data_IF_398566629797
#
_entry.id   IF_398566629797
#
_cell.length_a   1.000
_cell.length_b   1.000
_cell.length_c   1.000
_cell.angle_alpha   90.00
_cell.angle_beta   90.00
_cell.angle_gamma   90.00
#
_symmetry.space_group_name_H-M   'P 1'
#
loop_
_entity.id
_entity.type
_entity.pdbx_description
1 polymer ?
#
# COMPACT_ATOMS: atom_id res chain seq x y z
N UNK A 1 15.52 17.77 -1.08
CA UNK A 1 15.49 16.45 -2.13
C UNK A 1 13.63 16.35 -2.55
N UNK A 2 13.38 16.70 -3.62
CA UNK A 2 12.09 16.41 -3.86
C UNK A 2 11.42 15.67 -3.71
N UNK A 3 9.82 16.20 -3.34
CA UNK A 3 8.69 15.51 -3.20
C UNK A 3 8.51 14.21 -4.04
N UNK A 4 8.44 13.22 -3.97
CA UNK A 4 8.03 12.10 -4.53
C UNK A 4 6.41 12.56 -5.81
N UNK A 5 6.59 13.15 -6.41
CA UNK A 5 5.39 13.76 -7.03
C UNK A 5 4.57 12.85 -7.82
N UNK A 6 4.83 11.66 -7.76
CA UNK A 6 4.04 10.45 -8.08
C UNK A 6 4.13 9.04 -7.36
N UNK A 7 3.43 8.36 -6.68
CA UNK A 7 3.31 7.43 -6.39
C UNK A 7 2.64 6.21 -7.32
N UNK A 8 3.38 4.99 -7.33
CA UNK A 8 3.11 3.85 -8.25
C UNK A 8 2.63 2.79 -7.44
N UNK A 9 1.14 2.16 -7.66
CA UNK A 9 0.78 0.97 -7.45
C UNK A 9 0.70 0.00 -8.38
N UNK A 10 0.75 -1.60 -7.94
CA UNK A 10 0.18 -2.51 -9.29
C UNK A 10 -1.00 -3.10 -8.80
N UNK A 11 -1.97 -3.29 -9.57
CA UNK A 11 -3.33 -3.85 -9.72
C UNK A 11 -3.56 -4.53 -8.26
N UNK A 12 -2.54 -5.42 -8.20
CA UNK A 12 -2.76 -6.55 -6.91
C UNK A 12 -3.08 -6.08 -5.73
N UNK A 13 -1.93 -5.32 -5.14
CA UNK A 13 -2.11 -5.11 -4.00
C UNK A 13 -3.31 -3.95 -4.01
N UNK A 14 -3.48 -2.94 -4.68
CA UNK A 14 -4.65 -2.57 -4.79
C UNK A 14 -6.00 -3.05 -4.64
N UNK A 15 -5.68 -4.01 -5.01
CA UNK A 15 -7.09 -4.76 -5.36
C UNK A 15 -7.36 -5.50 -3.97
N UNK A 16 -5.94 -5.71 -3.38
CA UNK A 16 -5.75 -6.24 -1.44
C UNK A 16 -6.64 -5.19 -0.57
N UNK A 17 -5.83 -4.11 -1.13
CA UNK A 17 -6.93 -2.99 0.00
C UNK A 17 -7.94 -2.45 -0.19
N UNK A 18 -8.48 -3.21 -1.67
CA UNK A 18 -10.15 -2.70 -2.08
C UNK A 18 -10.86 -3.43 -1.28
N UNK A 19 -10.26 -4.91 -1.45
CA UNK A 19 -11.00 -5.93 -0.47
C UNK A 19 -11.24 -6.30 0.92
N UNK A 20 -10.03 -5.69 1.60
CA UNK A 20 -10.12 -4.85 3.20
C UNK A 20 -11.48 -4.07 3.10
N UNK A 21 -10.84 -2.90 2.57
CA UNK A 21 -12.33 -1.87 2.62
C UNK A 21 -13.74 -2.68 2.44
N UNK A 22 -14.08 -3.56 1.61
CA UNK A 22 -15.38 -4.22 1.68
C UNK A 22 -15.36 -5.09 2.69
N UNK A 23 -14.47 -5.55 3.62
CA UNK A 23 -14.31 -6.08 4.18
C UNK A 23 -14.73 -5.24 5.77
N UNK A 24 -14.27 -4.06 5.62
CA UNK A 24 -14.50 -3.06 6.47
C UNK A 24 -15.99 -2.81 7.20
N UNK A 25 -16.31 -2.85 9.32
CA UNK A 25 -17.13 -2.91 9.37
C UNK A 25 -17.54 -1.46 9.70
N UNK A 26 -18.69 -0.94 10.15
CA UNK A 26 -19.30 0.62 10.60
C UNK A 26 -18.66 0.76 12.30
N UNK A 27 -17.92 2.35 12.22
CA UNK A 27 -17.44 2.07 13.46
C UNK A 27 -15.71 2.06 13.89
N UNK A 28 -15.68 0.99 12.89
CA UNK A 28 -14.65 0.54 13.08
C UNK A 28 -13.56 0.64 12.10
N UNK A 29 -11.95 1.14 12.54
CA UNK A 29 -10.88 1.77 11.71
C UNK A 29 -9.60 0.97 11.62
N UNK A 30 -9.05 0.61 10.57
CA UNK A 30 -8.12 -0.27 10.66
C UNK A 30 -7.02 0.54 9.89
N UNK A 31 -5.93 0.52 10.47
CA UNK A 31 -4.52 0.43 10.41
C UNK A 31 -3.68 0.16 10.19
N UNK A 32 -2.90 0.11 8.79
CA UNK A 32 -1.74 -0.51 9.20
C UNK A 32 -0.35 0.20 7.93
N UNK A 33 1.13 -0.33 8.46
CA UNK A 33 1.77 0.33 7.77
C UNK A 33 1.89 -0.24 6.29
N UNK A 34 2.59 0.71 5.86
CA UNK A 34 2.32 0.74 4.36
C UNK A 34 4.30 0.70 3.78
N UNK A 35 4.41 -0.36 2.79
CA UNK A 35 6.08 -0.76 2.61
C UNK A 35 6.10 -0.62 1.17
N UNK A 36 6.97 -0.76 0.66
CA UNK A 36 7.93 -0.66 -0.49
C UNK A 36 8.57 -0.33 -1.37
N UNK A 37 8.89 -0.04 -1.76
CA UNK A 37 10.60 0.96 -2.60
C UNK A 37 10.62 2.03 -2.82
N UNK A 38 11.84 2.86 -2.99
CA UNK A 38 11.99 4.16 -3.43
C UNK A 38 13.31 4.30 -4.63
N UNK A 39 12.80 3.98 -5.87
CA UNK A 39 13.58 3.88 -7.04
C UNK A 39 13.59 5.09 -7.73
N UNK A 40 15.22 5.54 -8.67
CA UNK A 40 15.33 6.43 -8.77
C UNK A 40 14.76 6.23 -10.54
N UNK A 41 14.00 7.14 -11.43
CA UNK A 41 14.40 7.29 -12.67
C UNK A 41 14.44 7.86 -13.64
N UNK A 42 16.03 7.79 -14.49
CA UNK A 42 16.57 8.38 -14.99
C UNK A 42 15.56 8.73 -16.55
N UNK A 43 14.80 9.54 -16.66
CA UNK A 43 14.30 10.26 -17.47
C UNK A 43 16.00 11.15 -18.45
N UNK A 44 15.78 10.43 -19.85
CA UNK A 44 16.71 11.13 -20.49
C UNK A 44 15.40 12.44 -21.47
N UNK A 45 15.99 13.27 -21.26
CA UNK A 45 15.25 14.12 -21.54
C UNK A 45 16.24 14.55 -22.57
N UNK A 46 16.08 15.77 -23.57
CA UNK A 46 17.01 16.15 -24.62
C UNK A 46 17.40 17.90 -24.15
N UNK A 47 17.18 18.09 -22.60
CA UNK A 47 17.60 18.95 -21.80
C UNK A 47 18.84 18.43 -20.67
N UNK A 48 19.92 19.39 -21.39
CA UNK A 48 21.38 19.05 -20.45
C UNK A 48 21.08 18.88 -19.01
N UNK A 49 19.77 18.99 -18.41
CA UNK A 49 20.04 18.63 -16.63
C UNK A 49 19.62 16.99 -16.87
N UNK A 50 19.71 16.54 -16.29
CA UNK A 50 19.46 15.14 -15.95
C UNK A 50 18.68 14.83 -14.90
N UNK A 51 17.29 14.99 -15.36
CA UNK A 51 16.49 15.38 -13.80
C UNK A 51 15.97 13.66 -13.01
N UNK A 52 17.09 13.55 -12.68
CA UNK A 52 16.75 12.32 -11.56
C UNK A 52 15.13 12.33 -10.69
N UNK A 53 14.56 11.81 -11.57
CA UNK A 53 12.80 11.41 -10.71
C UNK A 53 12.82 10.23 -9.53
N UNK A 54 12.44 10.55 -8.46
CA UNK A 54 12.14 10.12 -7.24
C UNK A 54 10.87 9.36 -6.91
N UNK A 55 10.63 8.13 -7.17
CA UNK A 55 9.81 7.37 -7.74
C UNK A 55 9.24 6.67 -6.04
N UNK A 56 8.23 6.39 -5.91
CA UNK A 56 7.81 5.55 -4.55
C UNK A 56 7.00 4.36 -5.19
N UNK A 57 7.00 2.99 -4.67
CA UNK A 57 6.24 2.16 -5.10
C UNK A 57 5.42 1.66 -3.90
N UNK A 58 4.57 1.27 -3.81
CA UNK A 58 3.64 0.86 -2.97
C UNK A 58 3.64 -0.62 -3.24
N UNK A 59 4.16 -1.81 -2.32
CA UNK A 59 3.93 -3.21 -2.63
C UNK A 59 2.98 -3.56 -1.79
N UNK A 60 2.44 -3.33 -0.56
CA UNK A 60 1.86 -3.84 0.00
C UNK A 60 1.77 -2.72 1.93
N UNK A 61 0.80 -3.69 2.59
CA UNK A 61 0.56 -3.29 3.74
C UNK A 61 0.77 -4.40 5.01
N UNK A 62 1.24 -3.92 5.96
CA UNK A 62 1.31 -5.03 7.05
C UNK A 62 0.68 -4.50 8.41
N UNK A 63 0.33 -5.05 9.47
CA UNK A 63 -0.41 -4.46 10.14
C UNK A 63 0.46 -4.06 11.32
N UNK A 64 0.01 -2.83 12.26
CA UNK A 64 0.99 -1.73 12.91
C UNK A 64 1.99 -2.51 13.95
N UNK A 65 1.41 -3.36 14.56
CA UNK A 65 2.09 -4.50 15.57
C UNK A 65 3.23 -4.98 15.27
N UNK A 66 3.05 -5.25 13.65
CA UNK A 66 4.51 -5.77 13.34
C UNK A 66 5.50 -5.25 13.24
N UNK A 67 6.71 -5.43 13.98
CA UNK A 67 7.77 -4.46 13.79
C UNK A 67 8.07 -4.91 12.67
N UNK A 68 8.70 -5.63 11.54
CA UNK A 68 9.47 -5.98 11.03
C UNK A 68 8.70 -5.98 9.42
N UNK A 69 9.65 -4.70 9.12
CA UNK A 69 9.54 -4.43 7.69
C UNK A 69 10.41 -5.70 6.75
N UNK A 70 9.11 -5.93 5.62
CA UNK A 70 10.38 -7.10 5.05
C UNK A 70 11.39 -6.76 4.52
N UNK A 71 12.43 -7.76 4.47
CA UNK A 71 13.87 -7.76 4.07
C UNK A 71 13.94 -7.15 2.60
N UNK A 72 14.94 -5.89 2.71
CA UNK A 72 14.71 -5.11 1.21
C UNK A 72 13.33 -4.53 1.00
N UNK A 73 12.80 -4.31 1.72
CA UNK A 73 11.66 -2.83 1.90
C UNK A 73 11.80 -1.85 2.71
N UNK A 74 11.10 -0.67 2.93
CA UNK A 74 11.09 0.57 3.64
C UNK A 74 9.73 0.52 3.87
N UNK A 75 9.63 1.45 5.13
CA UNK A 75 8.60 1.79 5.86
C UNK A 75 8.14 2.97 4.73
N UNK A 76 6.84 3.05 4.28
CA UNK A 76 6.66 4.06 3.77
C UNK A 76 5.38 5.16 4.40
N UNK A 77 4.89 4.69 5.23
CA UNK A 77 3.55 5.48 6.13
C UNK A 77 2.83 4.56 6.50
N UNK A 78 1.35 4.90 5.99
CA UNK A 78 0.60 4.57 6.64
C UNK A 78 -0.47 4.09 5.81
N UNK A 79 -1.49 2.90 6.07
CA UNK A 79 -2.54 3.08 4.87
C UNK A 79 -3.66 2.80 6.29
N UNK A 80 -4.98 3.83 6.26
CA UNK A 80 -6.46 4.05 7.01
C UNK A 80 -7.18 3.70 5.94
N UNK A 81 -8.38 2.60 6.62
CA UNK A 81 -9.34 2.39 5.51
C UNK A 81 -10.60 1.99 6.86
N UNK A 82 -11.29 2.72 6.82
CA UNK A 82 -12.63 2.69 7.56
C UNK A 82 -13.96 3.00 6.54
N UNK A 83 -15.15 2.61 7.32
CA UNK A 83 -16.65 2.84 6.70
C UNK A 83 -17.13 3.83 7.10
N UNK A 84 -17.20 5.09 6.39
CA UNK A 84 -17.84 6.02 6.73
C UNK A 84 -18.49 6.84 5.51
N UNK A 85 -19.56 7.96 6.38
CA UNK A 85 -20.39 8.79 4.95
C UNK A 85 -20.16 9.25 4.24
N UNK A 86 -19.02 9.42 4.26
CA UNK A 86 -17.94 11.03 3.32
C UNK A 86 -16.17 10.64 3.18
N UNK A 87 -15.94 10.61 2.17
CA UNK A 87 -14.18 10.69 2.38
C UNK A 87 -13.85 11.75 2.38
N UNK A 88 -13.24 11.83 3.86
CA UNK A 88 -12.73 13.05 5.10
C UNK A 88 -11.64 12.21 5.59
N UNK A 89 -10.29 12.63 6.09
CA UNK A 89 -9.61 12.73 6.92
C UNK A 89 -10.29 12.66 8.26
N UNK A 90 -9.26 11.74 9.08
CA UNK A 90 -10.29 12.42 10.81
C UNK A 90 -8.71 13.39 11.19
N UNK A 91 -9.35 13.76 12.34
CA UNK A 91 -8.13 14.27 13.00
C UNK A 91 -7.04 13.54 13.34
N UNK A 92 -7.33 12.36 14.23
CA UNK A 92 -6.51 11.96 14.81
C UNK A 92 -5.71 11.27 13.18
N UNK A 93 -6.03 10.68 11.84
CA UNK A 93 -5.04 10.38 10.87
C UNK A 93 -4.30 11.74 10.75
N UNK A 94 -4.58 13.05 10.53
CA UNK A 94 -4.42 14.72 10.31
C UNK A 94 -3.18 14.55 11.70
N UNK A 95 -3.11 13.96 12.72
CA UNK A 95 -2.30 13.92 13.77
C UNK A 95 -1.54 12.88 13.71
N UNK A 96 -1.65 11.57 13.17
CA UNK A 96 -0.76 10.47 13.23
C UNK A 96 0.02 10.91 11.80
N UNK A 97 -0.67 11.45 11.09
CA UNK A 97 0.45 11.78 9.60
C UNK A 97 1.22 13.13 9.99
N UNK A 98 1.10 13.88 10.87
CA UNK A 98 1.90 15.06 11.26
C UNK A 98 3.12 14.86 12.44
N UNK A 99 2.80 13.57 13.32
CA UNK A 99 3.77 12.66 14.26
C UNK A 99 4.43 12.21 13.15
N UNK A 100 4.31 11.31 12.33
CA UNK A 100 4.79 10.05 11.86
C UNK A 100 6.38 11.27 10.59
N UNK A 101 5.87 12.26 10.24
CA UNK A 101 6.70 12.91 9.43
C UNK A 101 7.88 13.67 10.38
N UNK A 102 7.56 14.09 11.53
CA UNK A 102 8.41 14.42 12.67
C UNK A 102 9.58 13.25 13.45
N UNK A 103 8.60 11.72 13.07
CA UNK A 103 9.68 10.79 13.51
C UNK A 103 10.75 10.44 12.45
N UNK A 104 10.24 10.44 11.05
CA UNK A 104 10.98 10.26 10.00
C UNK A 104 10.92 11.44 8.95
N UNK A 105 11.82 12.67 9.14
CA UNK A 105 11.30 13.98 8.39
C UNK A 105 12.33 13.64 7.11
N UNK A 106 12.93 12.40 6.77
CA UNK A 106 13.77 12.31 5.27
C UNK A 106 12.80 11.23 4.88
N UNK A 107 11.77 10.20 5.30
CA UNK A 107 11.05 9.88 4.40
C UNK A 107 9.83 10.33 3.78
N UNK A 108 9.81 9.41 2.96
CA UNK A 108 8.66 9.44 2.07
C UNK A 108 7.07 9.53 2.55
N UNK A 109 7.01 9.52 3.98
CA UNK A 109 5.61 9.84 4.96
C UNK A 109 4.36 9.78 3.93
N UNK A 110 3.92 8.56 3.69
CA UNK A 110 3.16 8.69 2.65
C UNK A 110 1.86 8.33 3.76
N UNK A 111 0.56 9.57 3.62
CA UNK A 111 -0.48 8.28 4.44
C UNK A 111 -2.22 7.79 2.62
N UNK A 112 -1.81 6.47 2.96
CA UNK A 112 -2.89 6.32 1.93
C UNK A 112 -4.32 5.89 2.70
N UNK A 113 -5.51 6.77 2.43
CA UNK A 113 -6.85 6.61 2.99
C UNK A 113 -7.74 6.14 1.90
N UNK A 114 -8.52 4.95 2.83
CA UNK A 114 -9.60 4.57 2.11
C UNK A 114 -10.52 4.64 2.87
N UNK A 115 -11.80 4.91 2.44
CA UNK A 115 -13.20 4.89 2.39
C UNK A 115 -14.39 4.05 2.03
N UNK A 116 -15.02 3.26 2.59
CA UNK A 116 -16.34 2.33 2.23
C UNK A 116 -17.76 3.19 2.81
N UNK A 117 -17.88 3.91 1.38
CA UNK A 117 -19.40 3.80 2.23
C UNK A 117 -20.38 3.91 1.52
N UNK A 118 -21.20 2.92 1.71
CA UNK A 118 -22.70 2.28 1.71
C UNK A 118 -23.59 3.33 1.76
N UNK A 119 -24.01 3.59 0.59
CA UNK A 119 -25.19 4.14 -0.07
C UNK A 119 -26.66 3.28 0.15
N UNK A 120 -28.01 3.82 1.01
CA UNK A 120 -29.37 3.50 0.94
C UNK A 120 -29.85 2.96 -0.17
N UNK A 121 -29.35 3.05 -1.37
CA UNK A 121 -29.68 2.38 -2.68
C UNK A 121 -29.08 1.50 -3.25
N UNK A 122 -28.68 0.43 -1.78
CA UNK A 122 -27.30 -0.58 -1.96
C UNK A 122 -25.99 -0.47 -3.09
N UNK A 123 -25.98 0.81 -3.18
CA UNK A 123 -24.39 0.80 -3.85
C UNK A 123 -23.23 1.65 -3.02
N UNK A 124 -22.02 0.40 -2.88
CA UNK A 124 -21.14 0.35 -1.84
C UNK A 124 -19.84 1.08 -2.83
N UNK A 125 -19.31 2.06 -2.70
CA UNK A 125 -18.33 3.17 -3.11
C UNK A 125 -17.51 2.98 -2.51
N UNK A 126 -16.20 2.83 -2.78
CA UNK A 126 -14.60 2.74 -2.41
C UNK A 126 -14.05 3.58 -3.10
N UNK A 127 -13.66 4.62 -1.60
CA UNK A 127 -12.63 5.97 -2.24
C UNK A 127 -11.20 6.08 -1.51
N UNK A 128 -10.33 6.16 -2.04
CA UNK A 128 -9.13 6.47 -2.17
C UNK A 128 -8.55 7.79 -2.48
N UNK A 129 -7.56 7.84 -1.24
CA UNK A 129 -6.82 9.57 -1.42
C UNK A 129 -5.20 9.14 -1.05
N UNK A 130 -4.22 9.05 -1.64
CA UNK A 130 -2.92 9.25 -1.33
C UNK A 130 -2.45 10.77 -0.79
N UNK A 131 -2.07 10.83 0.18
CA UNK A 131 -1.38 11.81 0.93
C UNK A 131 0.06 12.11 1.30
N UNK A 132 1.44 13.32 1.14
CA UNK A 132 2.22 13.23 1.86
C UNK A 132 2.19 14.27 2.77
N UNK A 133 2.78 13.20 4.10
CA UNK A 133 3.08 13.94 5.49
C UNK A 133 4.29 14.91 5.24
N UNK A 134 3.74 15.90 5.51
CA UNK A 134 5.02 17.21 5.81
C UNK A 134 5.34 17.78 7.31
N UNK A 135 6.40 17.68 7.56
CA UNK A 135 6.63 18.42 9.05
C UNK A 135 6.02 19.27 9.58
N UNK A 136 5.52 20.15 9.02
CA UNK A 136 4.82 21.72 9.43
C UNK A 136 3.58 21.10 9.74
N UNK A 137 3.06 21.46 10.85
CA UNK A 137 1.69 21.67 11.34
C UNK A 137 1.20 22.64 11.26
N UNK A 138 1.85 23.34 9.95
CA UNK A 138 0.76 24.82 9.59
C UNK A 138 0.40 24.31 8.44
N UNK A 139 1.15 23.32 7.04
CA UNK A 139 0.90 23.11 5.69
C UNK A 139 0.26 21.83 5.85
N UNK A 140 -1.24 21.96 5.08
CA UNK A 140 -2.01 21.20 4.70
C UNK A 140 -1.45 19.69 4.06
N UNK A 141 -1.73 18.58 4.36
CA UNK A 141 -1.72 17.30 3.48
C UNK A 141 -1.84 17.94 2.71
N UNK A 142 -0.64 17.44 1.13
CA UNK A 142 -0.70 17.59 -0.10
C UNK A 142 -1.21 16.38 -0.64
N UNK A 143 -2.19 16.22 -1.68
CA UNK A 143 -2.63 14.68 -2.23
C UNK A 143 -1.67 14.72 -3.13
N UNK A 144 -0.93 13.47 -3.34
CA UNK A 144 -0.08 12.97 -4.49
C UNK A 144 -1.16 12.16 -5.27
N UNK A 145 -0.58 12.09 -6.68
CA UNK A 145 -0.47 11.32 -7.50
C UNK A 145 -0.29 9.78 -7.92
N UNK A 146 -1.49 9.06 -7.97
CA UNK A 146 -1.07 7.68 -7.67
C UNK A 146 -1.49 7.11 -9.23
N UNK A 147 -0.30 6.62 -9.78
CA UNK A 147 -0.39 5.69 -10.71
C UNK A 147 -0.64 4.49 -10.63
N UNK A 148 -1.46 3.60 -11.46
CA UNK A 148 -1.73 2.03 -11.14
C UNK A 148 -1.15 1.41 -12.22
N UNK A 149 -0.11 0.83 -12.28
CA UNK A 149 0.10 -0.12 -13.33
C UNK A 149 -0.48 -1.20 -13.50
N UNK A 150 -0.87 -1.07 -14.66
CA UNK A 150 -1.71 -1.20 -15.71
C UNK A 150 -1.04 -1.94 -17.06
N UNK A 151 -1.50 -2.87 -17.58
CA UNK A 151 -1.18 -3.64 -18.75
C UNK A 151 -1.35 -2.44 -20.33
N UNK A 152 -2.75 -1.72 -19.84
CA UNK A 152 -3.02 -1.03 -20.83
C UNK A 152 -3.02 0.48 -20.37
N UNK A 153 -2.70 1.51 -20.46
CA UNK A 153 -2.46 2.64 -20.07
C UNK A 153 -3.41 3.97 -20.88
N UNK A 154 -4.19 4.03 -20.79
CA UNK A 154 -5.03 4.81 -21.73
C UNK A 154 -4.90 5.78 -22.09
N UNK A 155 -3.77 6.62 -21.72
CA UNK A 155 -3.14 7.54 -22.44
C UNK A 155 -1.78 7.37 -23.37
N UNK A 156 -1.46 6.14 -23.22
CA UNK A 156 -0.21 6.38 -23.81
C UNK A 156 -0.29 4.49 -24.79
N UNK A 157 -1.65 4.29 -24.89
CA UNK A 157 -2.37 2.52 -25.65
C UNK A 157 -1.59 1.39 -24.60
N UNK A 158 -0.69 0.59 -25.33
CA UNK A 158 0.03 -0.39 -24.61
C UNK A 158 1.04 0.06 -24.05
N UNK A 159 1.30 -0.24 -22.54
CA UNK A 159 2.05 -0.34 -21.85
C UNK A 159 3.32 -1.33 -22.19
N UNK A 160 4.47 -0.69 -23.04
CA UNK A 160 5.79 -1.72 -22.68
C UNK A 160 5.75 -2.54 -21.68
N UNK A 161 5.40 -3.88 -21.85
CA UNK A 161 5.66 -4.94 -21.11
C UNK A 161 6.80 -5.15 -19.96
N UNK A 162 7.87 -4.66 -20.63
CA UNK A 162 9.30 -4.09 -19.38
C UNK A 162 8.63 -2.96 -18.51
N UNK A 163 7.94 -1.79 -18.73
CA UNK A 163 7.23 -1.52 -17.57
C UNK A 163 6.68 -1.50 -16.86
N UNK A 164 5.61 -2.79 -17.23
CA UNK A 164 4.41 -2.82 -16.39
C UNK A 164 5.07 -4.30 -15.27
N UNK A 165 6.30 -4.38 -15.20
CA UNK A 165 7.02 -5.49 -14.41
C UNK A 165 8.24 -4.62 -13.99
N UNK A 166 8.40 -3.29 -14.21
CA UNK A 166 9.48 -2.84 -13.74
C UNK A 166 9.65 -2.49 -11.74
N UNK A 167 8.11 -2.24 -11.92
CA UNK A 167 7.98 -1.78 -10.17
C UNK A 167 7.64 -3.66 -9.12
N UNK A 168 7.85 -4.43 -10.23
CA UNK A 168 7.34 -5.81 -9.62
C UNK A 168 8.83 -6.84 -9.00
N UNK A 169 10.42 -6.36 -9.84
CA UNK A 169 11.42 -6.65 -9.22
C UNK A 169 12.06 -6.16 -8.13
N UNK A 170 12.52 -6.72 -7.46
CA UNK A 170 13.16 -6.58 -6.65
C UNK A 170 14.68 -6.20 -6.77
N UNK A 171 15.28 -4.61 -6.64
CA UNK A 171 16.39 -4.16 -6.67
C UNK A 171 17.70 -5.15 -6.79
N UNK A 172 17.70 -6.16 -6.02
CA UNK A 172 19.12 -6.95 -6.17
C UNK A 172 19.25 -7.88 -7.57
N UNK A 173 18.34 -7.53 -8.54
CA UNK A 173 18.56 -8.42 -9.89
C UNK A 173 19.18 -7.98 -10.80
N UNK A 174 19.47 -6.10 -10.36
CA UNK A 174 19.83 -5.51 -11.76
C UNK A 174 21.45 -5.56 -11.70
N UNK A 175 22.03 -6.25 -10.37
CA UNK A 175 23.30 -6.35 -10.38
C UNK A 175 24.42 -7.98 -11.26
N UNK A 176 23.25 -8.20 -11.53
CA UNK A 176 23.81 -9.74 -12.71
C UNK A 176 24.14 -9.30 -14.00
N UNK A 177 25.56 -8.76 -14.07
CA UNK A 177 25.84 -8.76 -15.09
C UNK A 177 25.76 -9.20 -16.49
N UNK A 178 25.46 -8.54 -17.76
CA UNK A 178 24.81 -8.92 -18.98
C UNK A 178 25.54 -9.77 -19.76
N UNK A 179 25.19 -10.96 -19.24
CA UNK A 179 25.49 -12.31 -19.50
C UNK A 179 24.67 -12.99 -20.07
N UNK A 180 23.99 -12.84 -21.45
CA UNK A 180 22.97 -13.60 -22.07
C UNK A 180 21.85 -13.69 -21.75
N UNK A 181 20.52 -13.19 -22.48
CA UNK A 181 19.01 -13.32 -22.05
C UNK A 181 19.22 -14.73 -21.28
N UNK A 182 18.58 -14.72 -20.00
CA UNK A 182 17.91 -15.36 -19.10
C UNK A 182 17.07 -15.99 -19.75
N UNK A 183 17.22 -17.34 -20.21
CA UNK A 183 15.55 -18.15 -20.79
C UNK A 183 14.70 -17.29 -19.78
N UNK A 184 13.64 -17.19 -20.00
CA UNK A 184 12.54 -16.39 -19.26
C UNK A 184 12.21 -17.27 -18.12
N UNK A 185 12.94 -16.70 -17.32
CA UNK A 185 12.09 -17.19 -15.47
C UNK A 185 10.63 -16.33 -15.96
N UNK A 186 10.26 -17.10 -16.94
CA UNK A 186 8.56 -17.22 -16.25
C UNK A 186 9.02 -18.18 -14.74
N UNK A 187 9.10 -17.12 -13.59
CA UNK A 187 9.09 -17.39 -12.41
C UNK A 187 7.72 -18.05 -11.65
N UNK A 188 7.33 -19.79 -12.33
CA UNK A 188 6.19 -19.96 -12.49
C UNK A 188 5.64 -19.18 -11.09
N UNK A 189 4.34 -19.57 -10.76
CA UNK A 189 3.56 -19.15 -9.59
C UNK A 189 3.62 -21.11 -9.78
N UNK A 190 4.63 -21.77 -8.77
CA UNK A 190 4.59 -23.10 -8.89
C UNK A 190 2.96 -23.38 -8.12
N UNK A 191 2.44 -24.27 -8.54
CA UNK A 191 1.06 -24.96 -7.59
C UNK A 191 1.22 -24.99 -6.05
N UNK A 192 2.38 -24.47 -6.08
CA UNK A 192 3.22 -25.34 -4.47
C UNK A 192 2.55 -24.27 -3.84
N UNK A 193 3.44 -22.64 -4.10
CA UNK A 193 3.31 -21.19 -3.78
C UNK A 193 1.26 -20.74 -3.88
N UNK A 194 0.77 -21.05 -4.37
CA UNK A 194 -0.67 -21.21 -4.41
C UNK A 194 -1.41 -21.80 -3.38
N UNK A 195 -1.19 -23.11 -3.35
CA UNK A 195 -1.02 -23.99 -1.87
C UNK A 195 -0.73 -23.74 -0.68
N UNK A 196 0.11 -22.83 -0.51
CA UNK A 196 1.00 -22.32 0.45
C UNK A 196 0.25 -21.14 1.01
N UNK A 197 0.01 -20.28 -0.19
CA UNK A 197 -0.93 -19.21 0.08
C UNK A 197 -2.27 -19.49 0.66
N UNK A 198 -3.05 -20.61 0.15
CA UNK A 198 -4.14 -21.36 0.60
C UNK A 198 -4.53 -22.15 2.08
N UNK A 199 -3.08 -22.75 2.51
CA UNK A 199 -3.04 -22.93 3.68
C UNK A 199 -2.95 -22.04 4.57
N UNK A 200 -2.18 -21.19 4.44
CA UNK A 200 -1.80 -19.79 5.64
C UNK A 200 -3.11 -18.99 5.82
N UNK A 201 -3.88 -19.12 4.21
CA UNK A 201 -5.13 -18.17 4.68
C UNK A 201 -6.63 -18.81 5.81
N UNK A 202 -6.31 -20.35 5.17
CA UNK A 202 -7.15 -21.12 5.93
C UNK A 202 -6.78 -21.46 7.76
N UNK A 203 -5.03 -21.13 8.14
CA UNK A 203 -5.06 -21.04 9.67
C UNK A 203 -5.11 -19.66 9.57
N UNK A 204 -5.26 -18.65 9.34
CA UNK A 204 -5.12 -17.37 9.34
C UNK A 204 -6.70 -17.44 10.02
N UNK A 205 -7.80 -17.59 9.07
CA UNK A 205 -9.35 -17.75 9.49
C UNK A 205 -9.44 -18.84 10.01
N UNK A 206 -8.48 -19.39 10.81
CA UNK A 206 -9.28 -20.87 11.73
C UNK A 206 -8.63 -20.12 13.32
N UNK A 207 -7.72 -19.28 13.34
CA UNK A 207 -6.88 -18.40 14.57
C UNK A 207 -7.26 -16.78 14.53
N UNK A 208 -8.00 -16.32 13.61
CA UNK A 208 -9.74 -15.25 14.06
C UNK A 208 -10.42 -15.65 14.70
N UNK A 209 -11.05 -16.72 14.17
CA UNK A 209 -12.29 -17.42 14.77
C UNK A 209 -11.78 -17.73 16.10
N UNK A 210 -11.43 -18.51 16.69
CA UNK A 210 -11.02 -18.40 17.58
C UNK A 210 -10.50 -17.33 18.68
N UNK A 211 -9.92 -16.46 18.15
CA UNK A 211 -9.35 -14.92 19.19
C UNK A 211 -11.01 -14.31 19.24
N UNK A 212 -11.78 -14.31 18.05
CA UNK A 212 -12.85 -13.89 18.42
C UNK A 212 -14.18 -14.69 19.48
N UNK A 213 -13.98 -15.86 19.64
CA UNK A 213 -14.36 -16.69 20.46
C UNK A 213 -14.23 -16.43 22.00
N UNK A 214 -12.68 -16.66 22.26
CA UNK A 214 -11.66 -15.91 23.32
C UNK A 214 -12.98 -14.68 23.80
N UNK A 215 -12.43 -13.96 22.78
CA UNK A 215 -13.06 -12.22 23.31
C UNK A 215 -14.24 -12.60 23.60
N UNK A 216 -15.07 -12.96 23.11
CA UNK A 216 -16.90 -12.89 23.41
C UNK A 216 -16.53 -13.96 24.60
N UNK A 217 -16.34 -15.04 25.09
CA UNK A 217 -16.21 -15.55 26.34
C UNK A 217 -15.37 -14.39 27.77
N UNK A 218 -14.58 -13.98 27.42
CA UNK A 218 -13.80 -12.86 28.34
C UNK A 218 -15.04 -11.67 28.55
N UNK A 219 -15.65 -11.30 27.39
CA UNK A 219 -16.32 -10.39 27.26
C UNK A 219 -18.00 -10.81 28.66
N UNK A 220 -18.16 -11.62 28.13
CA UNK A 220 -19.30 -12.68 29.27
C UNK A 220 -19.16 -12.56 30.34
N UNK A 221 -18.09 -13.44 30.63
CA UNK A 221 -17.47 -13.49 32.29
C UNK A 221 -17.00 -11.79 33.39
N UNK A 222 -16.76 -10.96 32.57
CA UNK A 222 -16.31 -9.66 32.87
C UNK A 222 -17.66 -8.85 32.97
N UNK A 223 -18.46 -9.25 32.50
CA UNK A 223 -20.33 -9.09 32.80
C UNK A 223 -20.90 -9.15 33.73
N UNK A 224 -20.31 -10.51 34.05
CA UNK A 224 -21.44 -11.86 34.96
C UNK A 224 -20.71 -11.31 36.63
N UNK A 225 -19.45 -10.78 36.67
CA UNK A 225 -18.97 -9.78 37.75
C UNK A 225 -19.22 -8.93 38.44
#
# INVERSE_FOLDING_TARGET
MSAADRVFISGTPLAQFVSAAYACSPGFKHIHYLYGLRQSAHELTDRQENAEKSEVVILGATAVDSMETPSGLMKLGFLTICEAPAHKLSYEDTQRAIQASSINPRGPNILFHFTKITSNDGIVRVLYTLYECRQSSVEPLRPLKLSIDNLVDSLQGFTKISNVFMHNTPSDSANRKLTAAPESVMGGLETDAFHDVETLAREKAVLVKRIVELTNELNTQSRSS
#
